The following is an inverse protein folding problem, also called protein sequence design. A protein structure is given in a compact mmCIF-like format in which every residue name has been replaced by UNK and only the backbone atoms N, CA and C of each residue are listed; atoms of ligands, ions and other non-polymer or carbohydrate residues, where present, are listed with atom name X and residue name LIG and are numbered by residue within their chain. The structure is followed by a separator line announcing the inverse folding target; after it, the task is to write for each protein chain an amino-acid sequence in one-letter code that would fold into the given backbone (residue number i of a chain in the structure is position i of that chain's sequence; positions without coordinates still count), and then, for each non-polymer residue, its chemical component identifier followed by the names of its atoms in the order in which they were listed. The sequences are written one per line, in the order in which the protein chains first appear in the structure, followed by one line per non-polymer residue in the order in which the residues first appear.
data_IF_801229708329
#
_entry.id   IF_801229708329
#
_cell.length_a   1.000
_cell.length_b   1.000
_cell.length_c   1.000
_cell.angle_alpha   90.00
_cell.angle_beta   90.00
_cell.angle_gamma   90.00
#
_symmetry.space_group_name_H-M   'P 1'
#
loop_
_entity.id
_entity.type
_entity.pdbx_description
1 polymer ?
#
# COMPACT_ATOMS: atom_id res chain seq x y z
N UNK A 1 -13.59 12.76 -17.32
CA UNK A 1 -13.44 11.53 -15.79
C UNK A 1 -12.91 12.47 -14.63
N UNK A 2 -13.87 13.47 -13.45
CA UNK A 2 -13.50 14.13 -12.68
C UNK A 2 -12.94 13.56 -11.63
N UNK A 3 -11.03 14.24 -11.61
CA UNK A 3 -10.32 13.96 -10.45
C UNK A 3 -10.85 14.33 -9.08
N UNK A 4 -11.55 13.64 -8.75
CA UNK A 4 -12.00 13.65 -6.99
C UNK A 4 -10.89 14.83 -5.96
N UNK A 5 -11.40 15.61 -5.31
CA UNK A 5 -10.08 16.58 -4.73
C UNK A 5 -9.58 15.90 -3.23
N UNK A 6 -8.02 15.39 -3.19
CA UNK A 6 -7.54 14.86 -2.24
C UNK A 6 -8.10 15.24 -0.84
N UNK A 7 -9.00 15.87 -0.78
CA UNK A 7 -9.01 16.47 0.75
C UNK A 7 -10.17 15.55 2.01
N UNK A 8 -10.60 14.94 1.36
CA UNK A 8 -11.81 14.23 2.07
C UNK A 8 -11.77 12.52 2.72
N UNK A 9 -10.47 12.27 2.45
CA UNK A 9 -10.20 10.52 2.62
C UNK A 9 -9.23 10.81 4.31
N UNK A 10 -9.07 11.64 4.34
CA UNK A 10 -8.26 11.95 5.76
C UNK A 10 -8.76 12.77 7.12
N UNK A 11 -10.12 12.33 7.41
CA UNK A 11 -10.75 12.56 8.58
C UNK A 11 -11.44 11.82 9.53
N UNK A 12 -10.60 10.73 9.45
CA UNK A 12 -11.04 9.73 10.52
C UNK A 12 -10.64 8.23 10.22
N UNK A 13 -9.64 7.56 11.43
CA UNK A 13 -8.63 6.33 11.48
C UNK A 13 -9.21 4.95 11.12
N UNK A 14 -10.74 5.46 11.25
CA UNK A 14 -12.11 4.80 10.68
C UNK A 14 -11.37 4.03 9.86
N UNK A 15 -11.87 5.10 9.33
CA UNK A 15 -11.68 4.53 6.80
C UNK A 15 -10.47 3.39 6.37
N UNK A 16 -9.17 4.06 7.37
CA UNK A 16 -8.08 2.94 6.96
C UNK A 16 -8.11 1.69 7.80
N UNK A 17 -8.59 1.22 8.76
CA UNK A 17 -8.89 -0.06 9.20
C UNK A 17 -10.20 -0.86 8.11
N UNK A 18 -10.92 -0.13 7.59
CA UNK A 18 -11.95 -0.55 6.82
C UNK A 18 -11.39 -1.10 5.33
N UNK A 19 -10.64 0.13 5.20
CA UNK A 19 -9.91 -0.11 3.46
C UNK A 19 -8.79 -1.26 3.06
N UNK A 20 -8.04 -1.55 4.64
CA UNK A 20 -7.16 -2.55 5.00
C UNK A 20 -7.80 -3.85 4.91
N UNK A 21 -9.44 -4.40 5.61
CA UNK A 21 -9.39 -5.76 5.60
C UNK A 21 -10.44 -5.48 4.14
N UNK A 22 -10.68 -4.50 3.14
CA UNK A 22 -10.82 -4.56 1.57
C UNK A 22 -10.10 -4.94 0.92
N UNK A 23 -9.05 -4.67 1.31
CA UNK A 23 -8.11 -4.88 0.67
C UNK A 23 -7.47 -6.19 1.00
N UNK A 24 -7.14 -6.96 2.07
CA UNK A 24 -7.03 -7.96 2.41
C UNK A 24 -8.05 -9.02 1.79
N UNK A 25 -9.07 -8.85 1.48
CA UNK A 25 -10.48 -9.71 1.10
C UNK A 25 -9.86 -9.54 -0.57
N UNK A 26 -9.77 -8.68 -1.08
CA UNK A 26 -9.02 -8.24 -2.81
C UNK A 26 -8.06 -9.73 -2.82
N UNK A 27 -6.99 -9.76 -2.00
CA UNK A 27 -5.78 -10.14 -1.48
C UNK A 27 -6.07 -11.27 -2.06
N UNK A 28 -6.92 -11.89 -0.95
CA UNK A 28 -6.92 -13.21 -0.34
C UNK A 28 -7.84 -13.59 -1.88
N UNK A 29 -9.27 -13.19 -2.50
CA UNK A 29 -9.57 -13.65 -3.47
C UNK A 29 -9.17 -13.88 -4.75
N UNK A 30 -8.18 -12.73 -4.87
CA UNK A 30 -7.27 -13.43 -6.38
C UNK A 30 -5.97 -14.11 -6.03
N UNK A 31 -6.07 -14.73 -4.75
CA UNK A 31 -4.90 -15.49 -4.60
C UNK A 31 -3.53 -14.79 -4.89
N UNK A 32 -3.36 -13.57 -4.41
CA UNK A 32 -2.60 -12.88 -4.41
C UNK A 32 -0.96 -13.29 -4.72
N UNK A 33 -0.15 -13.49 -5.00
CA UNK A 33 1.41 -14.05 -4.74
C UNK A 33 2.00 -13.09 -4.11
N UNK A 34 1.82 -12.19 -4.58
CA UNK A 34 3.22 -10.69 -4.42
C UNK A 34 1.91 -9.29 -4.51
N UNK A 35 2.23 -8.32 -3.45
CA UNK A 35 2.24 -6.83 -3.65
C UNK A 35 3.21 -6.29 -4.54
N UNK A 36 3.07 -5.40 -5.43
CA UNK A 36 4.06 -4.41 -6.14
C UNK A 36 3.55 -3.25 -5.99
N UNK A 37 3.84 -2.10 -5.10
CA UNK A 37 3.44 -0.44 -4.74
C UNK A 37 4.62 0.75 -4.92
N UNK A 38 3.73 1.10 -5.57
CA UNK A 38 5.18 2.61 -6.04
C UNK A 38 4.52 3.50 -5.62
N UNK A 39 4.19 3.77 -3.96
CA UNK A 39 4.24 4.64 -2.98
C UNK A 39 2.89 5.03 -3.26
N UNK A 40 2.73 6.22 -2.72
CA UNK A 40 1.97 7.51 -2.52
C UNK A 40 0.37 6.53 -1.49
N UNK A 41 -0.66 7.77 -1.62
CA UNK A 41 -1.63 7.14 0.26
C UNK A 41 -2.18 6.01 -0.20
N UNK A 42 -2.43 5.23 -1.30
CA UNK A 42 -3.13 3.70 -1.69
C UNK A 42 -2.20 2.85 -1.17
N UNK A 43 -0.84 2.81 -1.53
CA UNK A 43 -0.26 1.55 -1.04
C UNK A 43 0.28 1.65 0.50
N UNK A 44 -0.40 2.59 1.16
CA UNK A 44 -0.27 2.04 2.65
C UNK A 44 -1.24 1.07 3.26
N UNK A 45 -2.07 1.43 3.05
CA UNK A 45 -3.53 -0.44 3.25
C UNK A 45 -2.98 -1.32 2.65
N UNK A 46 -2.24 -1.50 1.35
CA UNK A 46 -2.01 -2.58 0.32
C UNK A 46 -0.57 -3.12 0.98
N UNK A 47 0.34 -2.62 1.53
CA UNK A 47 1.48 -2.97 1.93
C UNK A 47 0.72 -3.32 3.88
N UNK A 48 0.04 -3.35 4.15
CA UNK A 48 -0.17 -3.54 5.77
C UNK A 48 -1.42 -4.53 5.57
N UNK A 49 -2.24 -4.71 4.54
CA UNK A 49 -3.04 -6.25 4.44
C UNK A 49 -1.57 -7.12 4.08
N UNK A 50 -1.16 -6.80 2.78
CA UNK A 50 -0.20 -7.77 2.58
C UNK A 50 0.79 -8.52 3.69
N UNK A 51 1.30 -7.30 4.54
CA UNK A 51 2.23 -7.92 5.61
C UNK A 51 1.48 -8.74 6.51
N UNK A 52 0.09 -8.78 6.76
CA UNK A 52 -0.95 -9.22 7.51
C UNK A 52 -1.32 -10.65 6.67
N UNK A 53 -1.47 -10.85 5.83
CA UNK A 53 -1.81 -11.91 4.94
C UNK A 53 -0.21 -12.77 4.94
N UNK A 54 1.03 -12.50 5.49
CA UNK A 54 2.31 -12.95 4.35
C UNK A 54 2.24 -13.15 3.35
N UNK A 55 1.76 -12.07 2.64
CA UNK A 55 1.71 -11.62 0.80
C UNK A 55 3.17 -10.99 0.74
N UNK A 56 4.12 -11.75 0.17
CA UNK A 56 4.86 -10.52 -0.60
C UNK A 56 5.14 -9.63 -0.84
N UNK A 57 5.73 -8.53 -0.47
CA UNK A 57 6.10 -6.84 -0.95
C UNK A 57 6.99 -6.86 -1.82
N UNK A 58 7.18 -6.01 -2.98
CA UNK A 58 8.00 -5.45 -3.73
C UNK A 58 7.67 -3.87 -3.60
N UNK A 59 8.84 -3.35 -3.12
CA UNK A 59 8.17 -1.64 -3.31
C UNK A 59 9.30 -1.29 -4.28
N UNK A 60 8.77 -0.44 -5.14
CA UNK A 60 9.41 0.44 -6.15
C UNK A 60 9.45 1.98 -6.17
N UNK A 61 10.75 2.60 -5.87
CA UNK A 61 10.63 4.11 -5.20
C UNK A 61 11.74 4.66 -6.67
N UNK A 62 10.43 5.40 -7.59
CA UNK A 62 11.19 6.29 -8.73
C UNK A 62 11.55 7.78 -8.28
N UNK A 63 11.56 7.98 -6.51
CA UNK A 63 12.13 9.39 -6.25
C UNK A 63 13.17 9.16 -5.27
N UNK A 64 14.29 10.38 -5.81
CA UNK A 64 15.22 10.51 -4.98
C UNK A 64 14.84 10.51 -3.13
N UNK A 65 13.64 10.88 -2.60
CA UNK A 65 13.52 10.92 -0.98
C UNK A 65 12.25 9.76 -1.24
N UNK A 66 11.80 8.67 -0.31
CA UNK A 66 11.14 7.93 -0.63
C UNK A 66 10.15 8.39 0.59
N UNK A 67 8.71 8.00 -0.01
CA UNK A 67 7.16 8.78 0.65
C UNK A 67 7.06 8.25 1.68
N UNK A 68 6.28 8.59 2.80
CA UNK A 68 6.02 7.90 3.62
C UNK A 68 5.62 6.07 3.57
N UNK A 69 4.50 6.17 2.50
CA UNK A 69 4.56 4.30 2.46
C UNK A 69 5.41 3.88 2.06
N UNK A 70 6.06 4.20 1.17
CA UNK A 70 7.54 3.82 0.59
C UNK A 70 8.45 3.59 2.03
N UNK A 71 8.69 4.18 2.67
CA UNK A 71 9.64 4.04 4.03
C UNK A 71 8.97 3.04 4.66
N UNK A 72 7.34 2.63 5.13
CA UNK A 72 6.56 1.63 5.46
C UNK A 72 6.97 0.29 5.11
N UNK A 73 6.27 0.10 3.84
CA UNK A 73 6.54 -1.14 2.58
C UNK A 73 8.04 -1.61 2.99
N UNK A 74 8.82 -0.86 2.60
CA UNK A 74 10.36 -1.09 2.63
C UNK A 74 10.63 -1.90 4.33
N UNK A 75 10.21 -1.43 5.13
CA UNK A 75 10.44 -2.28 6.63
C UNK A 75 10.01 -3.10 6.48
N UNK A 76 9.27 -3.63 5.59
CA UNK A 76 7.91 -5.42 5.15
C UNK A 76 9.23 -6.14 4.30
N UNK A 77 9.60 -5.50 3.58
CA UNK A 77 10.62 -5.85 2.44
C UNK A 77 11.83 -5.96 2.34
N UNK A 78 12.28 -7.23 1.89
CA UNK A 78 14.12 -7.18 1.31
C UNK A 78 14.19 -6.77 -0.14
N UNK A 79 12.61 -6.67 -0.85
CA UNK A 79 12.80 -6.32 -2.29
C UNK A 79 12.59 -4.76 -2.43
N UNK A 80 13.31 -3.98 -2.93
CA UNK A 80 13.41 -2.72 -2.96
C UNK A 80 14.17 -2.58 -4.45
N UNK A 81 13.01 -1.74 -5.21
CA UNK A 81 13.80 -1.36 -6.79
C UNK A 81 13.70 0.06 -6.22
N UNK A 82 14.75 0.66 -7.16
CA UNK A 82 15.16 2.19 -7.50
C UNK A 82 15.30 2.52 -8.79
N UNK A 83 14.85 3.95 -9.28
CA UNK A 83 15.16 4.26 -10.91
C UNK A 83 16.17 5.08 -10.50
#
# INVERSE_FOLDING_TARGET
VPRRRPGTVISSGVGLRGTIKATEQVLERTKADCVVGFGGYVALPAYLAAKRLGVPIVVHEANARPGLANKIGSRYTRHVAVS
#
